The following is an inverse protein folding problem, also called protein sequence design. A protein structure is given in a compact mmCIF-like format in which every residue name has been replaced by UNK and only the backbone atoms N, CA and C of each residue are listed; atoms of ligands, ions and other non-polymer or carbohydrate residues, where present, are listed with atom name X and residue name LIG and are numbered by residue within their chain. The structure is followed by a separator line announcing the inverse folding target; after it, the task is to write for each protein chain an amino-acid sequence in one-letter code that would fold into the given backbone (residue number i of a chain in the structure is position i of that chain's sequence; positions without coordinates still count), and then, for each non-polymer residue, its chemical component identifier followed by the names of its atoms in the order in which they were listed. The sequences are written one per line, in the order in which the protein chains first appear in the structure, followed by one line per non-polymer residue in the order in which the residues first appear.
data_IF_800035073159
#
_entry.id   IF_800035073159
#
_cell.length_a   1.000
_cell.length_b   1.000
_cell.length_c   1.000
_cell.angle_alpha   90.00
_cell.angle_beta   90.00
_cell.angle_gamma   90.00
#
_symmetry.space_group_name_H-M   'P 1'
#
loop_
_entity.id
_entity.type
_entity.pdbx_description
1 polymer ?
#
# COMPACT_ATOMS: atom_id res chain seq x y z
N UNK A 1 -11.09 14.64 -15.78
CA UNK A 1 -12.09 14.57 -14.51
C UNK A 1 -12.09 14.39 -13.45
N UNK A 2 -12.73 14.99 -12.43
CA UNK A 2 -12.92 15.67 -11.37
C UNK A 2 -13.93 15.67 -11.01
N UNK A 3 -14.13 14.43 -9.94
CA UNK A 3 -15.50 14.52 -9.54
C UNK A 3 -15.97 15.62 -8.27
N UNK A 4 -17.60 16.18 -8.75
CA UNK A 4 -17.82 16.79 -8.15
C UNK A 4 -19.09 16.84 -6.98
N UNK A 5 -19.11 15.24 -7.19
CA UNK A 5 -20.28 14.60 -6.35
C UNK A 5 -20.06 13.37 -5.58
N UNK A 6 -19.88 12.93 -4.25
CA UNK A 6 -18.86 12.27 -3.58
C UNK A 6 -20.31 10.99 -2.50
N UNK A 7 -20.20 10.13 -2.94
CA UNK A 7 -20.74 8.93 -2.16
C UNK A 7 -20.08 8.38 -1.02
N UNK A 8 -21.47 8.96 0.18
CA UNK A 8 -21.49 8.80 1.73
C UNK A 8 -21.61 7.89 2.09
N UNK A 9 -20.98 7.07 3.40
CA UNK A 9 -21.70 5.86 3.60
C UNK A 9 -23.16 5.70 3.94
N UNK A 10 -23.96 7.07 4.43
CA UNK A 10 -25.30 6.77 4.76
C UNK A 10 -25.77 6.72 3.27
N UNK A 11 -25.49 7.23 2.79
CA UNK A 11 -26.45 6.88 1.17
C UNK A 11 -26.15 6.23 0.76
N UNK A 12 -24.69 5.55 0.83
CA UNK A 12 -24.99 3.75 0.34
C UNK A 12 -25.48 2.66 0.83
N UNK A 13 -26.29 3.21 1.97
CA UNK A 13 -26.77 2.16 3.28
C UNK A 13 -27.99 1.84 2.85
N UNK A 14 -28.85 0.85 1.97
CA UNK A 14 -30.07 0.45 1.75
C UNK A 14 -30.57 0.16 0.26
N UNK A 15 -28.96 -0.02 -0.35
CA UNK A 15 -29.21 -0.94 -1.76
C UNK A 15 -28.66 -0.53 -2.92
N UNK A 16 -27.88 0.60 -2.76
CA UNK A 16 -26.79 1.00 -3.97
C UNK A 16 -26.19 -0.03 -4.37
N UNK A 17 -26.47 -1.18 -5.48
CA UNK A 17 -25.53 -1.35 -5.87
C UNK A 17 -24.09 -1.12 -7.08
N UNK A 18 -24.48 0.13 -6.89
CA UNK A 18 -23.27 0.88 -8.26
C UNK A 18 -23.61 0.57 -9.64
N UNK A 19 -24.64 -0.31 -9.72
CA UNK A 19 -24.79 -0.86 -11.60
C UNK A 19 -25.90 0.79 -11.96
N UNK A 20 -26.40 1.52 -11.40
CA UNK A 20 -27.07 2.36 -12.05
C UNK A 20 -26.91 4.11 -11.56
N UNK A 21 -25.62 4.16 -12.17
CA UNK A 21 -25.10 5.73 -11.71
C UNK A 21 -24.47 6.24 -13.09
N UNK A 22 -24.81 7.32 -12.92
CA UNK A 22 -24.09 8.51 -13.87
C UNK A 22 -22.83 8.71 -14.00
N UNK A 23 -21.91 8.70 -15.05
CA UNK A 23 -20.65 8.38 -14.98
C UNK A 23 -19.71 9.25 -13.72
N UNK A 24 -19.82 10.85 -13.62
CA UNK A 24 -19.74 11.45 -12.32
C UNK A 24 -19.72 10.97 -11.19
N UNK A 25 -20.68 10.07 -10.77
CA UNK A 25 -20.97 9.56 -9.68
C UNK A 25 -20.15 8.34 -9.21
N UNK A 26 -20.00 7.18 -10.51
CA UNK A 26 -19.13 6.64 -10.59
C UNK A 26 -17.39 6.89 -9.73
N UNK A 27 -17.55 7.79 -10.69
CA UNK A 27 -16.04 8.55 -10.56
C UNK A 27 -15.63 9.02 -9.16
N UNK A 28 -16.73 9.35 -8.27
CA UNK A 28 -16.49 9.81 -7.24
C UNK A 28 -17.03 9.14 -6.11
N UNK A 29 -17.73 8.19 -6.45
CA UNK A 29 -18.05 7.04 -5.15
C UNK A 29 -16.31 5.90 -4.98
N UNK A 30 -15.78 6.22 -6.15
CA UNK A 30 -13.94 6.10 -5.98
C UNK A 30 -13.35 6.65 -5.59
N UNK A 31 -13.23 7.67 -4.82
CA UNK A 31 -12.14 9.42 -5.08
C UNK A 31 -12.52 9.42 -3.87
N UNK A 32 -11.20 9.48 -3.30
CA UNK A 32 -10.81 10.40 -1.64
C UNK A 32 -10.74 12.17 -1.69
N UNK A 33 -10.17 12.29 -3.27
CA UNK A 33 -9.74 14.04 -3.14
C UNK A 33 -10.24 14.57 -4.25
N UNK A 34 -10.19 16.06 -4.36
CA UNK A 34 -10.30 16.23 -5.94
C UNK A 34 -9.09 16.98 -6.28
N UNK A 35 -8.18 16.54 -5.38
CA UNK A 35 -6.57 17.23 -6.31
C UNK A 35 -6.23 16.14 -6.54
N UNK A 36 -6.79 14.79 -7.28
CA UNK A 36 -6.46 13.60 -7.66
C UNK A 36 -6.98 13.64 -9.09
N UNK A 37 -6.72 14.39 -10.38
CA UNK A 37 -7.65 14.52 -11.81
C UNK A 37 -7.42 13.05 -12.13
N UNK A 38 -8.10 12.53 -13.05
CA UNK A 38 -8.04 11.85 -14.20
C UNK A 38 -7.85 12.32 -15.52
N UNK A 39 -7.13 12.56 -16.34
CA UNK A 39 -6.92 12.67 -17.18
C UNK A 39 -6.20 11.88 -18.53
N UNK A 40 -6.36 12.43 -19.38
CA UNK A 40 -5.95 11.13 -20.93
C UNK A 40 -4.61 10.53 -20.39
N UNK A 41 -4.49 9.63 -20.53
CA UNK A 41 -3.07 8.67 -19.93
C UNK A 41 -2.45 8.52 -18.90
N UNK A 42 -3.30 8.37 -17.98
CA UNK A 42 -3.70 8.22 -16.16
C UNK A 42 -3.54 6.94 -15.89
N UNK A 43 -4.85 5.81 -17.12
CA UNK A 43 -4.71 4.56 -16.69
C UNK A 43 -3.12 3.99 -17.12
N UNK A 44 -2.70 4.29 -18.15
CA UNK A 44 -1.69 3.63 -19.11
C UNK A 44 0.03 4.01 -18.03
N UNK A 45 -0.44 5.19 -17.38
CA UNK A 45 0.63 6.00 -16.30
C UNK A 45 0.87 4.77 -15.52
N UNK A 46 -0.28 5.01 -14.66
CA UNK A 46 -0.49 3.57 -13.30
C UNK A 46 -0.47 2.48 -13.46
N UNK A 47 -0.76 1.76 -14.87
CA UNK A 47 -0.65 0.87 -15.26
C UNK A 47 0.84 0.58 -15.24
N UNK A 48 1.13 1.15 -15.69
CA UNK A 48 3.16 1.17 -15.69
C UNK A 48 4.12 1.10 -14.34
N UNK A 49 3.45 2.40 -13.86
CA UNK A 49 4.21 2.07 -12.61
C UNK A 49 4.14 1.00 -12.14
N UNK A 50 2.63 0.00 -12.09
CA UNK A 50 2.38 -1.06 -11.54
C UNK A 50 3.44 -2.22 -11.94
N UNK A 51 3.68 -2.45 -13.69
CA UNK A 51 4.80 -2.84 -14.08
C UNK A 51 6.02 -2.88 -13.98
N UNK A 52 6.29 -1.42 -13.43
CA UNK A 52 8.11 -0.96 -12.93
C UNK A 52 7.63 -2.07 -10.96
N UNK A 53 6.88 -1.61 -10.73
CA UNK A 53 6.78 -2.32 -9.22
C UNK A 53 7.34 -3.82 -9.26
N UNK A 54 6.49 -4.46 -9.95
CA UNK A 54 6.02 -6.13 -9.95
C UNK A 54 7.90 -6.44 -10.76
N UNK A 55 8.02 -5.54 -11.91
CA UNK A 55 9.49 -6.03 -12.15
C UNK A 55 10.57 -6.13 -11.12
N UNK A 56 10.60 -4.74 -9.72
CA UNK A 56 11.73 -4.94 -8.78
C UNK A 56 11.34 -5.94 -8.00
N UNK A 57 10.26 -6.36 -7.95
CA UNK A 57 10.14 -7.71 -6.74
C UNK A 57 10.53 -9.20 -7.57
N UNK A 58 10.02 -9.42 -8.93
CA UNK A 58 10.45 -10.23 -9.66
C UNK A 58 12.59 -10.64 -9.31
N UNK A 59 13.02 -9.31 -10.08
CA UNK A 59 14.44 -9.01 -9.71
C UNK A 59 14.91 -9.52 -7.95
N UNK A 60 14.20 -9.04 -7.11
CA UNK A 60 14.62 -9.42 -5.51
C UNK A 60 13.97 -10.73 -5.71
N UNK A 61 13.31 -11.67 -6.00
CA UNK A 61 12.69 -12.84 -5.92
C UNK A 61 13.91 -14.09 -6.59
N UNK A 62 14.47 -13.24 -7.85
CA UNK A 62 15.45 -13.94 -8.75
C UNK A 62 16.91 -13.56 -8.22
N UNK A 63 16.89 -13.64 -6.94
CA UNK A 63 18.06 -13.54 -5.82
C UNK A 63 18.80 -12.53 -5.51
N UNK A 64 18.28 -10.89 -6.38
CA UNK A 64 19.02 -9.65 -6.01
C UNK A 64 18.82 -9.64 -4.27
N UNK A 65 19.69 -8.88 -3.38
CA UNK A 65 19.21 -8.34 -2.27
C UNK A 65 18.42 -7.23 -2.34
N UNK A 66 18.95 -6.40 -2.85
CA UNK A 66 17.67 -4.95 -3.53
C UNK A 66 17.11 -4.68 -4.76
N UNK A 67 16.00 -4.05 -4.86
CA UNK A 67 15.64 -3.46 -6.23
C UNK A 67 15.04 -2.21 -6.43
N UNK A 68 15.29 -1.12 -6.84
CA UNK A 68 14.27 -0.01 -7.35
C UNK A 68 13.31 -0.04 -8.01
N UNK A 69 12.39 -0.13 -7.78
CA UNK A 69 11.29 0.48 -8.42
C UNK A 69 11.13 2.35 -8.60
N UNK A 70 11.04 2.67 -9.93
CA UNK A 70 10.84 4.25 -9.87
C UNK A 70 9.10 4.09 -10.80
N UNK A 71 8.62 3.53 -9.56
CA UNK A 71 7.02 4.10 -9.83
C UNK A 71 6.21 5.26 -10.04
N UNK A 72 5.77 6.09 -11.27
CA UNK A 72 5.07 7.06 -11.36
C UNK A 72 3.75 6.82 -12.39
N UNK A 73 2.57 6.92 -12.00
CA UNK A 73 2.44 7.71 -10.48
C UNK A 73 2.73 7.13 -9.38
N UNK A 74 2.86 7.29 -7.80
CA UNK A 74 2.88 6.86 -6.57
C UNK A 74 1.48 6.02 -6.24
N UNK A 75 1.67 5.47 -5.49
CA UNK A 75 0.66 3.97 -5.16
C UNK A 75 -0.34 4.13 -3.62
N UNK A 76 0.61 4.51 -2.67
CA UNK A 76 0.21 4.48 -1.09
C UNK A 76 -1.26 4.70 -0.30
N UNK A 77 -1.89 5.61 -1.17
CA UNK A 77 -2.89 6.88 -0.95
C UNK A 77 -4.24 5.72 -1.66
N UNK A 78 -4.21 4.99 -2.74
CA UNK A 78 -5.05 4.04 -3.25
C UNK A 78 -5.59 2.74 -2.56
N UNK A 79 -6.82 3.01 -2.38
CA UNK A 79 -7.43 1.81 -1.41
C UNK A 79 -8.09 0.57 -2.52
N UNK A 80 -8.53 -0.17 -1.89
CA UNK A 80 -8.92 -1.08 -2.58
C UNK A 80 -9.98 -0.85 -3.75
N UNK A 81 -11.35 0.39 -3.38
CA UNK A 81 -12.17 0.46 -4.35
C UNK A 81 -12.01 2.34 -4.24
N UNK A 82 -10.80 2.73 -4.18
CA UNK A 82 -10.48 4.34 -3.84
C UNK A 82 -9.23 4.83 -4.68
N UNK A 83 -9.07 5.89 -5.47
CA UNK A 83 -8.26 6.54 -5.57
C UNK A 83 -7.79 7.94 -5.11
N UNK A 84 -7.02 8.90 -4.86
CA UNK A 84 -6.64 9.58 -4.27
C UNK A 84 -5.04 9.61 -3.95
N UNK A 85 -4.75 11.51 -3.42
CA UNK A 85 -3.27 11.66 -3.29
C UNK A 85 -2.62 11.23 -4.40
N UNK A 86 -2.81 11.48 -5.53
CA UNK A 86 -2.10 11.34 -7.03
C UNK A 86 -2.24 9.89 -7.09
N UNK A 87 -2.55 8.94 -6.68
CA UNK A 87 -2.48 7.73 -6.61
C UNK A 87 -3.92 7.17 -7.09
N UNK A 88 -3.18 6.02 -8.05
CA UNK A 88 -4.68 5.43 -8.72
C UNK A 88 -4.35 3.75 -8.40
N UNK A 89 -3.03 3.00 -8.66
CA UNK A 89 -2.64 1.67 -7.96
C UNK A 89 -2.26 1.38 -6.89
N UNK A 90 -1.87 0.59 -5.57
CA UNK A 90 -1.04 1.04 -4.66
C UNK A 90 0.13 -0.23 -5.27
N UNK A 91 0.94 0.29 -5.17
CA UNK A 91 1.83 -0.36 -5.90
C UNK A 91 2.87 -0.93 -4.90
N UNK A 92 2.79 -0.61 -3.67
CA UNK A 92 3.23 -1.01 -2.95
C UNK A 92 2.32 -2.24 -2.29
N UNK A 93 1.48 -2.36 -2.08
CA UNK A 93 0.63 -3.56 -1.70
C UNK A 93 0.89 -4.46 -2.98
N UNK A 94 0.81 -4.18 -4.14
CA UNK A 94 0.40 -5.45 -5.07
C UNK A 94 1.85 -5.85 -5.17
N UNK A 95 3.22 -4.94 -4.64
CA UNK A 95 3.89 -6.24 -4.50
C UNK A 95 4.14 -7.12 -3.27
N UNK A 96 3.92 -6.59 -2.33
CA UNK A 96 3.68 -7.26 -1.18
C UNK A 96 2.88 -8.52 -1.59
N UNK A 97 1.78 -8.49 -2.00
CA UNK A 97 0.68 -9.14 -2.58
C UNK A 97 1.73 -10.43 -3.23
N UNK A 98 2.18 -9.85 -4.25
CA UNK A 98 2.75 -10.74 -5.20
C UNK A 98 3.97 -11.58 -4.13
N UNK A 99 4.92 -11.17 -3.19
CA UNK A 99 5.61 -11.80 -2.81
C UNK A 99 5.17 -12.41 -1.99
N UNK A 100 3.99 -12.05 -0.89
CA UNK A 100 2.93 -13.21 -0.48
C UNK A 100 2.90 -14.61 -1.31
N UNK A 101 2.02 -14.49 -2.27
CA UNK A 101 1.53 -15.37 -3.59
C UNK A 101 2.88 -16.26 -3.82
N UNK A 102 3.85 -15.81 -3.89
CA UNK A 102 5.11 -16.10 -4.48
C UNK A 102 6.13 -16.96 -3.41
N UNK A 103 5.43 -17.47 -2.04
CA UNK A 103 5.66 -17.88 -1.11
C UNK A 103 6.16 -17.01 -0.05
N UNK A 104 6.67 -16.03 -0.07
CA UNK A 104 7.29 -15.33 1.04
C UNK A 104 6.59 -15.62 2.38
N UNK A 105 6.88 -16.17 2.97
CA UNK A 105 6.11 -16.59 4.52
C UNK A 105 5.93 -15.43 5.55
N UNK A 106 6.20 -14.00 5.46
CA UNK A 106 5.73 -12.75 5.94
C UNK A 106 6.45 -11.70 5.32
N UNK A 107 5.87 -10.48 4.86
CA UNK A 107 6.09 -9.60 3.96
C UNK A 107 5.77 -8.21 4.95
N UNK A 108 6.47 -7.28 4.78
CA UNK A 108 6.56 -6.27 5.50
C UNK A 108 6.58 -4.94 4.63
N UNK A 109 5.50 -4.19 4.80
CA UNK A 109 5.46 -2.68 4.05
C UNK A 109 6.25 -1.66 5.35
N UNK A 110 7.29 -1.02 5.09
CA UNK A 110 7.72 0.08 5.46
C UNK A 110 7.40 1.20 4.59
N UNK A 111 6.51 2.10 5.29
CA UNK A 111 6.39 3.48 4.63
C UNK A 111 6.74 4.23 5.23
N UNK A 112 7.75 5.38 4.38
CA UNK A 112 8.39 6.47 4.78
C UNK A 112 8.18 7.91 4.18
N UNK A 113 7.08 7.71 3.25
CA UNK A 113 6.60 8.93 3.11
C UNK A 113 6.04 10.02 4.34
N UNK A 114 6.04 11.36 3.46
CA UNK A 114 5.41 12.38 4.44
C UNK A 114 4.06 12.00 5.21
N UNK A 115 3.57 11.78 4.21
CA UNK A 115 2.14 11.54 4.69
C UNK A 115 1.47 10.01 4.82
N UNK A 116 0.29 9.80 5.71
CA UNK A 116 0.21 7.94 5.74
C UNK A 116 -0.58 7.63 4.82
N UNK A 117 0.25 6.30 4.37
CA UNK A 117 -0.40 5.25 3.36
C UNK A 117 -1.83 4.98 3.79
N UNK A 118 -2.88 5.72 3.59
CA UNK A 118 -4.07 5.42 4.09
C UNK A 118 -4.11 4.13 3.35
N UNK A 119 -4.33 4.15 1.76
CA UNK A 119 -4.54 3.27 0.95
C UNK A 119 -3.90 2.05 1.23
N UNK A 120 -2.95 1.70 1.71
CA UNK A 120 -1.98 0.62 2.27
C UNK A 120 -1.84 0.03 2.95
N UNK A 121 -2.67 0.72 4.30
CA UNK A 121 -3.16 0.47 5.94
C UNK A 121 -4.79 -0.04 5.71
N UNK A 122 -5.34 0.49 4.53
CA UNK A 122 -7.13 0.15 4.32
C UNK A 122 -6.66 -1.57 3.77
N UNK A 123 -5.67 -1.78 2.70
CA UNK A 123 -6.04 -3.09 2.06
C UNK A 123 -5.30 -4.01 3.15
N UNK A 124 -4.55 -4.27 3.63
CA UNK A 124 -4.00 -5.12 4.81
C UNK A 124 -4.60 -4.99 6.09
N UNK A 125 -5.67 -4.00 5.93
CA UNK A 125 -5.98 -3.50 7.53
C UNK A 125 -6.82 -5.32 8.54
N UNK A 126 -6.87 -5.82 8.19
CA UNK A 126 -7.59 -7.14 8.47
C UNK A 126 -6.66 -8.99 8.28
N UNK A 127 -5.33 -8.27 7.74
CA UNK A 127 -4.66 -9.46 6.99
C UNK A 127 -3.14 -9.27 8.54
N UNK A 128 -2.97 -10.85 8.73
CA UNK A 128 -1.92 -11.15 9.68
C UNK A 128 -1.19 -11.65 9.50
N UNK A 129 -0.80 -11.51 7.74
CA UNK A 129 0.35 -12.00 6.74
C UNK A 129 1.32 -10.94 5.98
N UNK A 130 0.78 -9.60 6.14
CA UNK A 130 1.14 -8.69 5.74
C UNK A 130 1.40 -7.25 6.78
N UNK A 131 2.57 -6.94 7.73
CA UNK A 131 2.89 -5.83 8.47
C UNK A 131 3.05 -4.58 7.78
N UNK A 132 1.73 -3.91 8.12
CA UNK A 132 2.18 -2.54 7.50
C UNK A 132 2.58 -1.24 8.90
N UNK A 133 4.06 -0.91 8.52
CA UNK A 133 4.56 0.51 9.19
C UNK A 133 4.65 1.60 8.60
N UNK A 134 4.29 2.85 9.08
CA UNK A 134 4.18 4.51 8.65
C UNK A 134 4.69 5.38 9.92
N UNK A 135 5.72 6.11 9.11
CA UNK A 135 5.91 6.96 9.73
C UNK A 135 5.69 8.41 8.84
N UNK A 136 4.85 9.15 9.62
CA UNK A 136 4.49 10.24 8.80
C UNK A 136 3.93 11.81 9.64
N UNK A 137 3.68 12.96 8.74
CA UNK A 137 2.99 14.02 9.78
C UNK A 137 1.97 13.26 10.15
N UNK A 138 1.45 13.77 11.33
CA UNK A 138 0.37 14.30 12.42
C UNK A 138 -1.29 14.29 11.20
N UNK A 139 -1.79 13.07 11.18
CA UNK A 139 -2.99 13.51 10.67
C UNK A 139 -4.23 14.35 11.10
N UNK A 140 -4.25 14.81 11.88
CA UNK A 140 -4.35 16.03 12.55
C UNK A 140 -4.49 17.52 11.87
N UNK A 141 -3.05 17.34 10.76
CA UNK A 141 -2.88 18.41 10.13
C UNK A 141 -2.07 18.40 8.70
N UNK A 142 -1.93 16.65 8.66
CA UNK A 142 -1.22 16.51 7.05
C UNK A 142 -2.85 15.82 6.56
N UNK A 143 -2.51 15.72 4.81
CA UNK A 143 -3.21 14.40 4.06
C UNK A 143 -2.44 13.30 5.14
N UNK A 144 -3.97 11.86 4.71
CA UNK A 144 -5.00 12.29 4.67
C UNK A 144 -6.31 12.60 5.81
N UNK A 145 -6.09 13.01 6.67
CA UNK A 145 -6.75 13.50 7.71
C UNK A 145 -7.41 12.84 8.32
N UNK A 146 -7.91 11.69 8.16
CA UNK A 146 -9.22 10.45 8.44
C UNK A 146 -8.21 9.41 9.22
N UNK A 147 -7.10 9.52 9.25
CA UNK A 147 -6.35 8.20 9.43
C UNK A 147 -4.96 8.12 9.71
N UNK A 148 -4.28 7.49 10.43
CA UNK A 148 -2.57 7.25 10.35
C UNK A 148 -2.70 8.00 11.55
N UNK A 149 -3.64 7.77 12.89
CA UNK A 149 -3.81 7.61 13.98
C UNK A 149 -2.63 6.29 14.66
N UNK A 150 -2.32 6.75 15.57
CA UNK A 150 -0.96 5.47 16.74
C UNK A 150 -2.09 4.41 17.08
N UNK A 151 -3.44 4.64 17.77
CA UNK A 151 -4.60 3.58 17.99
C UNK A 151 -4.96 2.99 16.98
N UNK A 152 -4.93 3.13 15.47
CA UNK A 152 -5.32 2.32 14.49
C UNK A 152 -4.17 1.30 14.85
N UNK A 153 -4.23 0.43 15.19
CA UNK A 153 -3.55 -1.25 14.99
C UNK A 153 -3.95 -2.36 14.57
N UNK A 154 -4.80 -2.26 13.25
CA UNK A 154 -5.30 -3.30 12.66
C UNK A 154 -7.00 -3.67 13.27
N UNK A 155 -7.38 -4.55 12.43
CA UNK A 155 -8.86 -5.16 12.59
C UNK A 155 -8.95 -6.70 12.32
N UNK A 156 -9.58 -7.47 13.19
CA UNK A 156 -10.02 -8.83 13.06
C UNK A 156 -8.40 -9.82 13.67
N UNK A 157 -8.70 -10.56 12.29
CA UNK A 157 -7.27 -11.27 12.25
C UNK A 157 -6.09 -10.56 11.82
N UNK A 158 -5.69 -9.39 11.66
CA UNK A 158 -4.75 -7.97 11.50
C UNK A 158 -4.29 -7.50 12.45
N UNK A 159 -5.07 -7.92 13.73
CA UNK A 159 -4.75 -7.15 14.85
C UNK A 159 -3.18 -7.39 15.45
N UNK A 160 -3.10 -5.78 15.56
CA UNK A 160 -1.22 -6.01 15.78
C UNK A 160 -0.94 -5.87 14.34
N UNK A 161 -1.35 -6.08 13.48
CA UNK A 161 -0.36 -6.19 11.73
C UNK A 161 -0.43 -4.44 10.98
N UNK A 162 -0.75 -3.64 12.05
CA UNK A 162 -0.74 -2.21 11.51
C UNK A 162 0.18 -1.37 12.59
N UNK A 163 1.36 -0.44 12.36
CA UNK A 163 1.52 0.26 13.11
C UNK A 163 2.21 1.65 12.50
N UNK A 164 1.87 2.55 12.91
CA UNK A 164 1.18 4.42 12.67
C UNK A 164 2.25 4.86 13.80
N UNK A 165 3.39 5.77 13.33
CA UNK A 165 4.16 6.80 13.71
C UNK A 165 3.60 7.94 13.70
N UNK A 166 2.72 8.98 13.94
CA UNK A 166 2.15 10.27 13.90
C UNK A 166 3.78 10.82 13.86
N UNK A 167 4.08 11.70 13.60
CA UNK A 167 4.92 12.67 13.69
C UNK A 167 4.05 14.21 13.98
N UNK A 168 4.70 15.06 14.76
CA UNK A 168 4.04 16.06 15.11
C UNK A 168 5.04 17.50 14.12
N UNK A 169 4.33 18.40 14.21
CA UNK A 169 5.05 19.57 13.17
C UNK A 169 6.42 19.86 13.27
N UNK A 170 6.99 19.86 12.69
CA UNK A 170 8.32 20.72 12.85
C UNK A 170 9.65 19.56 13.70
N UNK A 171 8.78 18.31 13.60
CA UNK A 171 9.68 16.86 13.76
C UNK A 171 11.48 17.44 13.00
N UNK A 172 12.09 17.10 13.74
CA UNK A 172 13.11 17.15 12.99
C UNK A 172 14.33 16.23 12.50
N UNK A 173 15.58 16.07 12.44
CA UNK A 173 16.63 14.27 12.13
C UNK A 173 16.06 13.42 12.62
N UNK A 174 16.99 13.64 14.34
CA UNK A 174 17.17 13.28 15.72
C UNK A 174 15.90 12.61 15.62
N UNK A 175 14.74 12.98 16.15
CA UNK A 175 13.46 12.96 16.48
C UNK A 175 12.90 11.97 15.47
N UNK A 176 12.79 11.87 14.01
CA UNK A 176 12.73 11.12 12.95
C UNK A 176 13.35 9.81 12.87
N UNK A 177 14.93 10.05 12.89
CA UNK A 177 15.68 8.87 13.02
C UNK A 177 15.37 7.92 14.01
N UNK A 178 15.02 8.64 15.57
CA UNK A 178 14.41 7.54 16.70
C UNK A 178 13.26 6.81 15.96
N UNK A 179 12.17 7.49 15.56
CA UNK A 179 11.08 6.75 14.84
C UNK A 179 11.26 5.82 14.16
N UNK A 180 12.24 6.08 13.34
CA UNK A 180 12.74 4.91 12.14
C UNK A 180 12.99 3.81 12.51
N UNK A 181 14.04 4.13 13.81
CA UNK A 181 15.21 2.74 14.40
C UNK A 181 13.52 1.93 14.86
N UNK A 182 12.85 3.10 16.08
CA UNK A 182 11.35 1.70 16.49
C UNK A 182 10.74 1.33 15.48
N UNK A 183 10.57 1.78 14.28
CA UNK A 183 9.75 1.16 13.07
C UNK A 183 10.66 -0.01 12.98
N UNK A 184 11.79 0.10 12.25
CA UNK A 184 12.60 -0.97 11.81
C UNK A 184 12.76 -2.41 13.03
N UNK A 185 13.14 -1.74 14.22
CA UNK A 185 12.82 -2.54 15.68
C UNK A 185 11.54 -3.46 15.30
N UNK A 186 10.00 -2.70 15.37
CA UNK A 186 9.01 -3.23 14.81
C UNK A 186 8.90 -4.61 13.99
N UNK A 187 9.28 -4.15 13.09
CA UNK A 187 9.84 -5.20 11.93
C UNK A 187 10.55 -6.86 12.35
N UNK A 188 11.84 -6.05 13.12
CA UNK A 188 12.51 -6.91 13.51
C UNK A 188 12.16 -8.17 14.14
N UNK A 189 11.14 -7.73 15.14
CA UNK A 189 10.34 -8.32 16.71
C UNK A 189 9.14 -9.08 15.68
N UNK A 190 8.52 -8.56 15.05
CA UNK A 190 7.38 -8.96 13.99
C UNK A 190 8.41 -10.50 14.00
N UNK A 191 9.37 -11.06 13.25
CA UNK A 191 9.74 -12.05 12.72
C UNK A 191 10.24 -12.76 14.05
N UNK A 192 10.19 -12.51 15.21
CA UNK A 192 11.18 -13.02 16.33
C UNK A 192 9.69 -13.32 17.02
N UNK A 193 8.52 -13.29 16.73
CA UNK A 193 7.70 -13.56 17.59
C UNK A 193 6.26 -14.41 16.72
N UNK A 194 6.42 -15.63 17.22
CA UNK A 194 5.57 -16.96 17.37
C UNK A 194 4.35 -16.97 16.12
N UNK A 195 4.32 -18.09 15.45
CA UNK A 195 3.75 -19.42 15.70
C UNK A 195 4.08 -20.73 15.49
N UNK A 196 3.85 -21.75 16.19
CA UNK A 196 4.71 -23.06 16.43
C UNK A 196 4.82 -24.22 15.50
N UNK A 197 6.21 -24.61 15.15
CA UNK A 197 6.42 -25.26 14.51
C UNK A 197 5.80 -26.14 13.54
N UNK A 198 5.67 -26.16 12.42
CA UNK A 198 6.45 -27.17 11.35
C UNK A 198 7.57 -27.15 10.31
N UNK A 199 8.46 -27.46 10.08
CA UNK A 199 9.64 -27.73 9.18
C UNK A 199 9.72 -26.23 8.45
N UNK A 200 11.21 -25.56 8.45
CA UNK A 200 12.02 -24.62 7.57
C UNK A 200 12.02 -25.52 6.32
N UNK A 201 11.64 -25.53 5.18
CA UNK A 201 12.11 -25.83 4.06
C UNK A 201 12.56 -24.58 3.79
N UNK A 202 14.54 -24.78 3.49
CA UNK A 202 14.84 -23.88 2.48
C UNK A 202 14.54 -23.66 1.48
N UNK A 203 14.08 -22.66 1.33
CA UNK A 203 13.40 -22.27 0.00
C UNK A 203 14.26 -21.86 -1.48
N UNK A 204 14.48 -23.35 -2.05
CA UNK A 204 14.82 -23.10 -3.59
C UNK A 204 13.83 -22.67 -4.18
N UNK A 205 13.95 -21.05 -4.73
CA UNK A 205 12.92 -20.66 -5.23
C UNK A 205 12.94 -21.16 -6.98
N UNK A 206 12.26 -22.12 -7.16
CA UNK A 206 12.27 -22.95 -8.67
C UNK A 206 12.67 -21.74 -9.52
N UNK A 207 13.94 -21.85 -10.34
CA UNK A 207 14.29 -21.06 -11.26
C UNK A 207 12.96 -20.56 -12.60
N UNK A 208 12.22 -19.94 -12.73
CA UNK A 208 11.75 -19.96 -13.62
C UNK A 208 12.81 -19.65 -14.76
N UNK A 209 12.09 -20.58 -15.93
CA UNK A 209 12.70 -20.71 -17.35
C UNK A 209 12.60 -18.90 -17.86
N UNK A 210 13.75 -18.62 -17.70
CA UNK A 210 13.85 -16.89 -18.41
C UNK A 210 13.08 -16.72 -19.99
N UNK A 211 11.67 -16.61 -19.86
CA UNK A 211 11.12 -16.19 -21.64
C UNK A 211 11.50 -15.20 -21.90
N UNK A 212 12.12 -14.90 -23.19
CA UNK A 212 12.47 -14.13 -23.92
C UNK A 212 10.78 -13.25 -24.18
N UNK A 213 10.63 -12.42 -23.60
CA UNK A 213 9.49 -11.74 -24.52
C UNK A 213 10.36 -11.17 -25.78
N UNK A 214 9.94 -11.96 -26.90
CA UNK A 214 9.98 -11.77 -28.22
C UNK A 214 8.95 -10.54 -28.78
N UNK A 215 9.97 -9.13 -28.54
CA UNK A 215 9.31 -8.15 -29.40
C UNK A 215 9.60 -8.40 -30.99
N UNK A 216 8.67 -8.84 -30.98
CA UNK A 216 7.90 -8.67 -32.47
C UNK A 216 7.29 -7.67 -32.87
N UNK A 217 7.40 -6.80 -34.84
CA UNK A 217 7.66 -5.49 -34.61
C UNK A 217 6.21 -4.94 -34.74
#
# INVERSE_FOLDING_TARGET
LIPDTFLVGPMAAGGYDGTRTARPARLGAHCLDTATPIVAGTYAAARAAVDVALTAADIVLDGESLAYGLCRPPGHHAAQAMYGGYCFFNNAAIVAEHLAGAGATRVAILDVDYHHGNGTQQIFWERGDVLYVSLHADPARAFPYFSGHADETGGGPGQGFNRNFPLPPGTRVDAYSAALDEACATITDSRAGSQPSSATPSLTLPSRPMTTRSSAP
#
